data_IF_823475562432
#
_entry.id   IF_823475562432
#
_cell.length_a   1.000
_cell.length_b   1.000
_cell.length_c   1.000
_cell.angle_alpha   90.00
_cell.angle_beta   90.00
_cell.angle_gamma   90.00
#
_symmetry.space_group_name_H-M   'P 1'
#
loop_
_entity.id
_entity.type
_entity.pdbx_description
1 polymer ?
#
# COMPACT_ATOMS: atom_id res chain seq x y z
N UNK A 1 -7.34 23.31 -14.08
CA UNK A 1 -8.59 22.54 -13.52
C UNK A 1 -9.22 23.59 -14.44
N UNK A 2 -10.56 22.86 -15.17
CA UNK A 2 -11.53 23.59 -15.46
C UNK A 2 -12.49 23.81 -14.52
N UNK A 3 -12.68 25.24 -13.93
CA UNK A 3 -12.95 25.63 -12.89
C UNK A 3 -15.16 25.53 -12.73
N UNK A 4 -15.38 24.42 -12.97
CA UNK A 4 -16.49 24.29 -13.43
C UNK A 4 -17.21 23.48 -12.45
N UNK A 5 -18.14 23.95 -10.99
CA UNK A 5 -18.53 23.05 -10.51
C UNK A 5 -19.27 21.55 -10.78
N UNK A 6 -19.18 20.37 -10.05
CA UNK A 6 -19.41 19.36 -10.43
C UNK A 6 -20.98 18.80 -11.13
N UNK A 7 -21.59 19.88 -10.59
CA UNK A 7 -23.17 19.91 -11.28
C UNK A 7 -23.23 20.10 -12.41
N UNK A 8 -22.75 21.11 -13.14
CA UNK A 8 -22.09 21.58 -14.19
C UNK A 8 -21.83 21.03 -15.19
N UNK A 9 -21.46 19.83 -14.98
CA UNK A 9 -20.66 19.14 -16.31
C UNK A 9 -21.53 18.49 -16.99
N UNK A 10 -21.93 18.60 -17.96
CA UNK A 10 -22.48 17.99 -19.31
C UNK A 10 -22.43 17.04 -19.74
N UNK A 11 -22.59 16.31 -20.90
CA UNK A 11 -22.14 15.12 -20.87
C UNK A 11 -21.17 14.95 -21.79
N UNK A 12 -21.06 16.04 -22.56
CA UNK A 12 -20.41 16.35 -23.84
C UNK A 12 -18.77 16.73 -22.88
N UNK A 13 -18.99 17.30 -22.07
CA UNK A 13 -17.62 17.44 -21.33
C UNK A 13 -17.28 15.98 -20.39
N UNK A 14 -17.90 15.51 -20.02
CA UNK A 14 -17.89 13.89 -19.29
C UNK A 14 -17.12 12.92 -20.40
N UNK A 15 -17.66 13.18 -21.40
CA UNK A 15 -17.42 12.41 -22.10
C UNK A 15 -15.53 12.37 -23.10
N UNK A 16 -15.28 13.59 -23.21
CA UNK A 16 -13.93 14.35 -23.58
C UNK A 16 -13.40 14.39 -22.24
N UNK A 17 -13.73 14.43 -21.29
CA UNK A 17 -12.47 13.87 -20.12
C UNK A 17 -12.58 12.38 -19.50
N UNK A 18 -13.05 11.51 -20.12
CA UNK A 18 -12.93 10.52 -19.92
C UNK A 18 -12.42 9.47 -21.17
N UNK A 19 -12.60 10.05 -22.13
CA UNK A 19 -12.15 9.75 -23.92
C UNK A 19 -11.18 10.17 -24.33
N UNK A 20 -11.06 11.71 -24.07
CA UNK A 20 -10.12 12.55 -24.36
C UNK A 20 -8.76 12.59 -23.81
N UNK A 21 -8.74 12.14 -22.68
CA UNK A 21 -7.11 12.07 -21.74
C UNK A 21 -6.74 11.07 -21.43
N UNK A 22 -5.10 10.68 -21.00
CA UNK A 22 -4.64 9.50 -20.55
C UNK A 22 -5.26 9.17 -18.94
N UNK A 23 -5.97 10.41 -18.29
CA UNK A 23 -6.35 10.22 -17.17
C UNK A 23 -7.38 9.57 -17.28
N UNK A 24 -8.21 9.70 -18.08
CA UNK A 24 -9.34 9.01 -18.35
C UNK A 24 -9.49 7.56 -18.93
N UNK A 25 -8.35 7.79 -19.88
CA UNK A 25 -8.27 6.32 -20.32
C UNK A 25 -7.49 5.41 -19.04
N UNK A 26 -6.78 5.29 -18.13
CA UNK A 26 -6.33 5.30 -17.22
C UNK A 26 -7.33 4.82 -16.32
N UNK A 27 -8.60 5.43 -15.80
CA UNK A 27 -9.75 5.61 -14.97
C UNK A 27 -10.18 4.34 -16.00
N UNK A 28 -11.03 3.83 -17.20
CA UNK A 28 -11.14 2.96 -17.47
C UNK A 28 -10.89 1.70 -17.90
N UNK A 29 -9.28 1.74 -17.51
CA UNK A 29 -8.47 0.72 -17.41
C UNK A 29 -8.20 -0.30 -16.39
N UNK A 30 -8.01 1.09 -15.16
CA UNK A 30 -8.45 0.90 -13.50
C UNK A 30 -9.61 -0.34 -13.36
N UNK A 31 -10.75 0.40 -13.30
CA UNK A 31 -12.35 -0.12 -13.13
C UNK A 31 -12.24 -1.47 -13.90
N UNK A 32 -11.93 -1.83 -14.95
CA UNK A 32 -11.94 -2.90 -15.92
C UNK A 32 -11.46 -3.88 -14.78
N UNK A 33 -9.88 -3.62 -14.39
CA UNK A 33 -8.71 -4.89 -14.12
C UNK A 33 -9.34 -4.71 -12.38
N UNK A 34 -9.99 -3.81 -11.59
CA UNK A 34 -10.96 -4.21 -10.56
C UNK A 34 -12.27 -5.00 -10.91
N UNK A 35 -13.36 -4.72 -11.91
CA UNK A 35 -13.74 -5.62 -11.88
C UNK A 35 -13.31 -7.21 -12.26
N UNK A 36 -12.24 -7.49 -13.19
CA UNK A 36 -11.81 -8.60 -13.73
C UNK A 36 -11.40 -9.00 -12.57
N UNK A 37 -10.84 -8.44 -11.57
CA UNK A 37 -10.16 -9.11 -10.14
C UNK A 37 -11.06 -9.98 -9.44
N UNK A 38 -12.39 -8.95 -9.39
CA UNK A 38 -13.76 -9.48 -8.57
C UNK A 38 -14.54 -10.50 -8.87
N UNK A 39 -14.96 -10.42 -10.28
CA UNK A 39 -15.04 -11.09 -11.05
C UNK A 39 -14.22 -12.52 -11.22
N UNK A 40 -13.01 -12.74 -10.99
CA UNK A 40 -12.10 -14.14 -11.20
C UNK A 40 -12.70 -14.85 -9.79
N UNK A 41 -12.41 -14.10 -8.76
CA UNK A 41 -12.81 -14.26 -7.41
C UNK A 41 -13.66 -15.07 -7.14
N UNK A 42 -14.86 -14.55 -7.92
CA UNK A 42 -16.40 -14.77 -7.48
C UNK A 42 -16.77 -16.13 -8.56
N UNK A 43 -16.35 -16.38 -9.35
CA UNK A 43 -16.54 -17.21 -10.55
C UNK A 43 -15.78 -17.76 -11.19
N UNK A 44 -14.16 -18.00 -11.05
CA UNK A 44 -13.33 -19.32 -11.03
C UNK A 44 -13.34 -20.01 -9.74
N UNK A 45 -13.82 -21.47 -10.17
CA UNK A 45 -13.68 -22.39 -9.00
C UNK A 45 -12.02 -22.99 -8.82
N UNK A 46 -11.14 -22.88 -9.48
CA UNK A 46 -9.83 -22.97 -9.08
C UNK A 46 -9.37 -21.98 -8.31
N UNK A 47 -9.33 -21.82 -7.07
CA UNK A 47 -8.78 -20.82 -5.97
C UNK A 47 -8.00 -20.07 -6.10
N UNK A 48 -6.78 -21.05 -6.34
CA UNK A 48 -5.63 -20.87 -6.45
C UNK A 48 -5.08 -19.95 -7.91
N UNK A 49 -5.98 -19.85 -8.94
CA UNK A 49 -5.95 -19.33 -10.40
C UNK A 49 -6.66 -18.28 -9.71
N UNK A 50 -7.49 -17.67 -9.21
CA UNK A 50 -8.51 -16.71 -9.33
C UNK A 50 -7.76 -15.73 -8.51
N UNK A 51 -6.90 -16.24 -7.33
CA UNK A 51 -6.14 -15.46 -6.22
C UNK A 51 -5.02 -14.79 -7.11
N UNK A 52 -4.38 -15.84 -7.34
CA UNK A 52 -3.23 -15.02 -8.69
C UNK A 52 -3.98 -14.53 -9.71
N UNK A 53 -4.62 -14.50 -10.40
CA UNK A 53 -4.98 -13.38 -11.38
C UNK A 53 -6.17 -12.53 -10.66
N UNK A 54 -6.62 -12.11 -9.90
CA UNK A 54 -6.90 -11.13 -9.02
C UNK A 54 -5.90 -10.10 -8.29
N UNK A 55 -4.64 -10.95 -7.98
CA UNK A 55 -3.26 -10.24 -7.18
C UNK A 55 -2.58 -9.34 -8.77
N UNK A 56 -2.73 -10.36 -9.78
CA UNK A 56 -2.49 -9.61 -11.26
C UNK A 56 -3.38 -8.45 -11.41
N UNK A 57 -4.48 -8.22 -11.65
CA UNK A 57 -5.30 -7.37 -11.71
C UNK A 57 -5.38 -6.21 -11.03
N UNK A 58 -5.08 -6.31 -9.55
CA UNK A 58 -5.49 -5.09 -8.57
C UNK A 58 -3.62 -4.66 -8.29
N UNK A 59 -2.76 -5.44 -8.55
CA UNK A 59 -1.34 -4.95 -8.85
C UNK A 59 -1.12 -3.64 -10.33
N UNK A 60 -1.92 -4.28 -11.32
CA UNK A 60 -2.05 -3.43 -12.53
C UNK A 60 -2.83 -2.51 -12.06
N UNK A 61 -3.86 -2.13 -11.58
CA UNK A 61 -4.63 -1.30 -11.36
C UNK A 61 -3.65 -0.07 -10.23
N UNK A 62 -3.03 -0.53 -9.66
CA UNK A 62 -2.38 0.31 -8.97
C UNK A 62 -1.46 1.15 -9.42
N UNK A 63 -1.04 -0.12 -10.60
CA UNK A 63 0.20 1.06 -11.40
C UNK A 63 -0.40 1.86 -12.49
N UNK A 64 -1.39 2.01 -12.74
CA UNK A 64 -2.56 2.87 -13.34
C UNK A 64 -2.58 3.90 -12.50
N UNK A 65 -2.17 4.17 -11.68
CA UNK A 65 -2.36 5.67 -10.55
C UNK A 65 -1.24 6.47 -10.87
N UNK A 66 0.04 5.73 -11.39
CA UNK A 66 0.80 6.73 -12.19
C UNK A 66 0.52 7.48 -13.63
N UNK A 67 -0.71 7.30 -13.89
CA UNK A 67 -1.09 8.38 -15.14
C UNK A 67 -2.00 9.50 -14.14
N UNK A 68 -1.89 9.54 -13.17
CA UNK A 68 -2.60 10.45 -12.31
C UNK A 68 -1.52 11.03 -11.38
N UNK A 69 -1.85 12.49 -10.60
CA UNK A 69 -0.92 12.93 -9.81
C UNK A 69 0.58 13.69 -10.80
N UNK A 70 1.06 13.29 -9.44
CA UNK A 70 2.16 14.09 -9.72
C UNK A 70 3.39 13.13 -11.42
N UNK A 71 3.18 11.83 -10.97
CA UNK A 71 4.06 11.67 -11.95
C UNK A 71 3.08 11.59 -13.30
N UNK A 72 2.29 11.86 -13.93
CA UNK A 72 1.59 12.05 -14.76
C UNK A 72 1.88 13.30 -15.21
N UNK A 73 2.36 14.71 -14.21
CA UNK A 73 3.10 15.75 -15.49
C UNK A 73 4.29 15.71 -15.20
N UNK A 74 4.83 14.42 -15.40
CA UNK A 74 6.68 14.35 -16.03
C UNK A 74 6.83 13.86 -17.47
N UNK A 75 7.14 14.40 -18.30
CA UNK A 75 6.79 14.25 -20.09
C UNK A 75 8.08 13.43 -20.63
N UNK A 76 7.90 12.74 -21.69
CA UNK A 76 8.68 11.80 -22.70
C UNK A 76 9.16 10.57 -21.60
N UNK A 77 10.38 10.51 -21.84
CA UNK A 77 10.74 8.99 -21.44
C UNK A 77 10.95 9.42 -19.63
N UNK A 78 11.81 10.55 -18.82
CA UNK A 78 11.53 10.19 -17.84
C UNK A 78 10.02 10.26 -17.42
N UNK A 79 8.92 10.76 -17.60
CA UNK A 79 8.05 10.20 -17.56
C UNK A 79 7.04 9.10 -17.24
N UNK A 80 7.74 8.35 -18.40
CA UNK A 80 7.77 6.54 -18.36
C UNK A 80 8.41 5.92 -17.07
N UNK A 81 9.80 6.33 -17.16
CA UNK A 81 10.40 6.33 -16.18
C UNK A 81 9.81 6.62 -14.58
N UNK A 82 9.01 7.91 -14.33
CA UNK A 82 8.61 8.12 -12.99
C UNK A 82 7.11 6.97 -13.23
N UNK A 83 6.46 7.40 -13.64
CA UNK A 83 5.32 6.39 -13.80
C UNK A 83 5.50 5.18 -13.42
N UNK A 84 6.33 4.25 -13.95
CA UNK A 84 7.12 2.99 -13.78
C UNK A 84 7.79 2.53 -11.96
N UNK A 85 8.42 3.96 -11.75
CA UNK A 85 8.85 3.81 -10.04
C UNK A 85 7.45 3.43 -9.24
N UNK A 86 6.58 5.11 -10.10
CA UNK A 86 5.69 5.07 -9.12
C UNK A 86 4.76 3.83 -9.02
N UNK A 87 4.73 3.29 -9.63
CA UNK A 87 4.02 1.67 -9.70
C UNK A 87 4.42 0.85 -9.18
N UNK A 88 5.80 0.54 -9.01
CA UNK A 88 6.70 -0.34 -7.99
C UNK A 88 6.27 0.28 -6.60
N UNK A 89 6.48 1.42 -6.26
CA UNK A 89 5.88 1.76 -5.30
C UNK A 89 4.98 1.52 -4.60
N UNK A 90 3.76 1.88 -5.55
CA UNK A 90 2.47 1.75 -4.79
C UNK A 90 2.15 0.02 -4.97
N UNK A 91 2.67 -1.04 -5.76
CA UNK A 91 2.72 -2.73 -5.67
C UNK A 91 3.81 -2.96 -4.27
N UNK A 92 4.70 -2.43 -3.61
CA UNK A 92 5.24 -3.08 -2.72
C UNK A 92 4.56 -2.61 -1.58
N UNK A 93 4.04 -1.23 -1.37
CA UNK A 93 2.99 -0.68 -0.55
C UNK A 93 2.09 -1.51 -0.22
N UNK A 94 1.44 -2.09 -1.35
CA UNK A 94 -0.16 -2.66 -1.07
C UNK A 94 0.23 -3.85 -1.04
N UNK A 95 1.42 -4.71 -1.23
CA UNK A 95 1.60 -5.54 -0.73
C UNK A 95 2.20 -6.20 0.65
N UNK A 96 2.93 -4.91 1.38
CA UNK A 96 3.10 -4.74 2.59
C UNK A 96 1.99 -5.00 3.80
N UNK A 97 1.23 -3.28 2.91
CA UNK A 97 -0.18 -3.65 3.80
C UNK A 97 -0.89 -4.39 3.55
N UNK A 98 -1.20 -5.32 2.86
CA UNK A 98 -1.73 -6.37 2.75
C UNK A 98 -1.26 -7.30 3.12
N UNK A 99 -0.16 -7.63 3.56
CA UNK A 99 0.48 -8.74 4.41
C UNK A 99 -0.17 -8.40 5.89
N UNK A 100 -0.08 -6.93 6.36
CA UNK A 100 -0.04 -6.82 7.74
C UNK A 100 -1.78 -7.17 7.95
N UNK A 101 -2.63 -6.67 7.24
CA UNK A 101 -4.40 -7.20 7.39
C UNK A 101 -4.34 -8.58 7.25
N UNK A 102 -3.81 -9.08 6.53
CA UNK A 102 -3.81 -11.02 6.47
C UNK A 102 -3.71 -11.35 7.49
N UNK A 103 -2.15 -10.93 8.46
CA UNK A 103 -2.06 -11.40 9.73
C UNK A 103 -2.51 -11.10 10.45
N UNK A 104 -3.59 -10.12 10.47
CA UNK A 104 -4.41 -9.25 11.48
C UNK A 104 -5.87 -10.45 11.32
N UNK A 105 -5.81 -10.98 10.27
CA UNK A 105 -7.34 -11.44 10.45
C UNK A 105 -7.00 -12.85 10.30
N UNK A 106 -5.57 -13.51 10.60
CA UNK A 106 -5.17 -14.54 10.72
C UNK A 106 -5.17 -14.88 12.64
N UNK A 107 -4.65 -13.51 13.07
CA UNK A 107 -4.53 -13.44 14.89
C UNK A 107 -5.76 -13.46 15.32
N UNK A 108 -6.80 -12.76 14.42
CA UNK A 108 -8.09 -12.85 14.83
C UNK A 108 -8.93 -14.01 15.19
N UNK A 109 -8.30 -14.68 13.81
CA UNK A 109 -9.41 -16.07 13.85
C UNK A 109 -8.88 -17.15 14.63
N UNK A 110 -7.36 -17.34 15.09
CA UNK A 110 -6.75 -17.72 16.14
C UNK A 110 -7.31 -17.47 17.79
N UNK A 111 -7.39 -16.04 18.29
CA UNK A 111 -8.36 -15.83 19.03
C UNK A 111 -9.27 -16.08 19.33
N UNK A 112 -10.42 -16.30 18.13
CA UNK A 112 -11.67 -16.99 18.35
C UNK A 112 -11.60 -18.71 18.27
N UNK A 113 -10.93 -19.02 17.58
CA UNK A 113 -10.83 -20.41 17.64
C UNK A 113 -9.54 -21.08 18.01
N UNK A 114 -9.42 -21.17 19.36
CA UNK A 114 -7.45 -21.30 20.16
C UNK A 114 -7.39 -23.10 19.77
N UNK A 115 -6.52 -22.63 18.59
CA UNK A 115 -5.82 -24.26 18.58
C UNK A 115 -4.26 -24.10 18.11
N UNK A 116 -3.47 -24.86 18.78
CA UNK A 116 -2.39 -24.95 19.15
C UNK A 116 -1.16 -24.66 17.49
N UNK A 117 -1.84 -25.84 16.62
CA UNK A 117 -1.43 -26.01 15.69
C UNK A 117 -1.45 -24.79 14.45
N UNK A 118 -2.71 -24.22 14.54
CA UNK A 118 -3.01 -22.88 13.65
C UNK A 118 -2.13 -21.72 14.04
N UNK A 119 -2.22 -21.74 15.78
CA UNK A 119 -1.48 -20.47 16.43
C UNK A 119 0.09 -20.57 16.01
N UNK A 120 0.81 -22.09 15.47
CA UNK A 120 2.20 -22.36 15.76
C UNK A 120 2.23 -21.51 13.63
N UNK A 121 1.58 -22.22 13.51
CA UNK A 121 1.36 -21.88 11.80
C UNK A 121 1.53 -20.30 11.55
N UNK A 122 0.78 -19.77 12.21
CA UNK A 122 0.18 -18.61 12.03
C UNK A 122 1.70 -17.87 12.66
N UNK A 123 2.34 -18.06 13.92
CA UNK A 123 3.62 -17.53 14.11
C UNK A 123 4.90 -17.97 13.11
N UNK A 124 4.96 -19.32 12.76
CA UNK A 124 5.67 -19.27 11.26
C UNK A 124 5.89 -18.43 10.34
N UNK A 125 4.79 -18.24 9.77
CA UNK A 125 3.90 -17.59 8.50
C UNK A 125 4.36 -16.56 8.59
N UNK A 126 4.37 -15.43 9.99
CA UNK A 126 4.87 -14.24 10.38
C UNK A 126 6.53 -14.23 10.16
N UNK A 127 7.44 -15.04 10.80
CA UNK A 127 8.65 -15.09 10.84
C UNK A 127 8.91 -14.79 9.36
N UNK A 128 8.40 -16.44 8.68
CA UNK A 128 8.77 -16.45 7.43
C UNK A 128 8.54 -15.06 6.33
N UNK A 129 7.95 -14.37 6.98
CA UNK A 129 7.54 -13.43 6.25
C UNK A 129 8.59 -12.17 6.16
N UNK A 130 8.79 -12.31 7.43
CA UNK A 130 9.95 -10.68 7.69
C UNK A 130 10.97 -10.56 6.68
N UNK A 131 11.70 -11.61 6.30
CA UNK A 131 12.57 -11.01 4.86
C UNK A 131 12.24 -10.33 3.46
N UNK A 132 10.54 -11.03 2.95
CA UNK A 132 10.27 -10.31 2.53
C UNK A 132 9.34 -9.22 2.60
N UNK A 133 9.40 -8.67 4.00
CA UNK A 133 8.56 -7.46 4.48
C UNK A 133 9.73 -6.05 4.24
N UNK A 134 11.07 -6.56 4.50
CA UNK A 134 12.39 -6.28 4.59
C UNK A 134 12.27 -5.83 3.29
N UNK A 135 12.58 -6.46 2.15
CA UNK A 135 12.31 -6.17 0.99
C UNK A 135 11.77 -5.08 0.27
N UNK A 136 10.17 -5.84 0.60
CA UNK A 136 9.35 -4.51 0.47
C UNK A 136 9.18 -3.24 1.07
N UNK A 137 9.77 -3.68 2.35
CA UNK A 137 9.95 -1.76 3.06
C UNK A 137 11.42 -1.42 2.34
N UNK A 138 12.23 -1.63 1.45
CA UNK A 138 13.27 -1.19 0.72
C UNK A 138 12.98 -0.82 -0.48
N UNK A 139 12.24 -1.40 -1.19
CA UNK A 139 11.33 -0.99 -2.28
C UNK A 139 11.01 0.06 -2.18
N UNK A 140 10.06 0.23 -1.49
CA UNK A 140 8.86 1.90 -1.15
C UNK A 140 9.89 2.22 -0.57
N UNK A 141 11.28 2.47 0.67
CA UNK A 141 12.38 3.62 0.39
C UNK A 141 12.76 4.38 -0.76
N UNK A 142 13.50 3.28 -1.54
CA UNK A 142 13.95 3.12 -2.36
C UNK A 142 13.13 3.98 -3.80
N UNK A 143 12.05 3.83 -3.73
CA UNK A 143 11.45 4.34 -5.17
C UNK A 143 10.06 5.14 -4.43
N UNK A 144 10.18 5.55 -3.35
CA UNK A 144 9.73 7.01 -2.16
C UNK A 144 10.55 7.98 -2.52
N UNK A 145 12.24 8.02 -2.50
CA UNK A 145 13.37 8.58 -2.46
C UNK A 145 13.56 8.95 -4.16
N UNK A 146 13.57 8.41 -5.39
CA UNK A 146 13.25 8.51 -6.54
C UNK A 146 11.67 9.36 -7.13
N UNK A 147 11.00 8.89 -6.30
CA UNK A 147 10.20 9.63 -6.85
C UNK A 147 9.77 11.55 -5.75
N UNK A 148 10.13 11.40 -5.05
CA UNK A 148 10.60 12.45 -4.20
C UNK A 148 11.74 13.45 -4.51
N UNK A 149 12.92 12.61 -5.54
CA UNK A 149 13.29 13.92 -6.54
C UNK A 149 13.35 14.04 -7.81
N UNK A 150 12.14 12.99 -7.98
CA UNK A 150 11.75 13.65 -9.70
C UNK A 150 10.70 14.47 -9.33
N UNK A 151 9.50 14.70 -7.98
CA UNK A 151 8.71 16.05 -7.86
C UNK A 151 9.56 17.15 -7.32
N UNK A 152 10.34 17.36 -6.30
CA UNK A 152 10.73 18.34 -6.12
C UNK A 152 11.91 18.71 -6.29
N UNK A 153 13.25 17.38 -6.38
CA UNK A 153 14.61 17.56 -6.34
C UNK A 153 14.98 17.48 -4.96
N UNK A 154 16.19 16.62 -4.95
CA UNK A 154 16.85 16.52 -3.06
C UNK A 154 17.15 17.68 -2.98
N UNK A 155 18.07 18.51 -3.52
CA UNK A 155 18.54 19.88 -3.45
C UNK A 155 17.72 20.79 -2.32
N UNK A 156 16.65 20.43 -3.14
CA UNK A 156 14.91 21.22 -2.41
C UNK A 156 14.11 21.31 -1.59
N UNK A 157 14.95 20.28 -0.38
CA UNK A 157 14.61 19.47 1.00
C UNK A 157 13.97 20.24 1.49
N UNK A 158 14.75 21.15 2.01
CA UNK A 158 15.03 22.59 3.27
C UNK A 158 13.92 23.18 2.96
N UNK A 159 13.30 23.79 1.38
CA UNK A 159 12.36 24.72 1.15
C UNK A 159 11.28 24.23 0.85
N UNK A 160 11.07 22.64 0.28
CA UNK A 160 10.10 21.53 0.54
C UNK A 160 9.41 21.51 1.85
N UNK A 161 10.74 21.13 3.04
CA UNK A 161 9.64 21.46 4.54
C UNK A 161 8.95 22.01 4.86
N UNK A 162 9.64 23.14 4.61
CA UNK A 162 8.61 24.62 4.90
C UNK A 162 7.00 24.69 3.90
N UNK A 163 7.10 23.93 3.25
CA UNK A 163 5.81 24.11 2.65
C UNK A 163 4.65 23.45 3.13
N UNK A 164 3.03 23.53 3.51
CA UNK A 164 1.96 22.16 3.70
C UNK A 164 2.35 20.92 3.17
N UNK A 165 2.49 20.85 1.64
CA UNK A 165 3.45 19.72 1.18
C UNK A 165 4.69 18.83 1.94
N UNK A 166 5.17 19.91 2.50
CA UNK A 166 6.32 18.94 2.86
C UNK A 166 6.46 18.72 4.18
N UNK A 167 5.71 19.48 5.20
CA UNK A 167 5.08 18.86 6.01
C UNK A 167 3.87 17.81 6.45
N UNK A 168 3.40 17.25 5.20
CA UNK A 168 2.80 16.37 5.28
C UNK A 168 3.82 14.83 5.01
N UNK A 169 4.40 15.44 3.94
CA UNK A 169 5.40 14.58 3.64
C UNK A 169 6.12 14.04 4.73
N UNK A 170 6.66 14.77 5.24
CA UNK A 170 7.23 14.45 6.93
C UNK A 170 6.95 13.56 7.80
N UNK A 171 5.87 14.01 7.80
CA UNK A 171 4.43 13.03 8.93
C UNK A 171 4.39 11.76 8.42
N UNK A 172 3.69 11.70 6.71
CA UNK A 172 4.22 10.02 6.25
C UNK A 172 5.31 9.41 6.64
N UNK A 173 6.63 10.11 6.34
CA UNK A 173 8.02 9.57 6.63
C UNK A 173 7.75 8.94 7.98
N UNK A 174 7.10 9.86 9.21
CA UNK A 174 7.44 9.22 10.22
C UNK A 174 6.36 8.32 10.99
N UNK A 175 5.31 8.08 10.53
CA UNK A 175 4.37 7.20 9.91
C UNK A 175 4.79 5.64 9.40
N UNK A 176 5.42 5.83 8.21
CA UNK A 176 6.02 4.90 7.90
C UNK A 176 7.23 4.16 8.92
N UNK A 177 7.87 5.42 9.54
CA UNK A 177 9.25 4.53 10.71
C UNK A 177 8.59 4.33 11.70
N UNK A 178 7.38 4.20 12.03
CA UNK A 178 6.62 3.56 12.93
C UNK A 178 5.92 2.28 12.43
N UNK A 179 5.42 2.01 11.18
CA UNK A 179 5.47 0.96 10.70
C UNK A 179 6.54 0.10 10.39
N UNK A 180 7.58 0.73 10.50
CA UNK A 180 8.92 -0.61 10.01
C UNK A 180 9.14 -0.95 11.48
N UNK A 181 9.12 -0.17 12.39
CA UNK A 181 9.41 -0.59 13.82
C UNK A 181 8.27 -1.48 14.38
N UNK A 182 6.91 -1.92 13.91
CA UNK A 182 5.72 -2.63 14.24
C UNK A 182 6.28 -3.88 13.85
N UNK A 183 6.61 -3.86 12.94
CA UNK A 183 7.38 -4.78 11.66
C UNK A 183 8.58 -5.34 11.97
N UNK A 184 9.27 -5.00 12.18
CA UNK A 184 10.75 -5.31 13.14
C UNK A 184 10.28 -6.36 14.45
N UNK A 185 8.93 -5.52 15.50
CA UNK A 185 8.58 -6.09 17.17
C UNK A 185 8.44 -7.17 16.32
N UNK A 186 7.40 -7.32 15.30
CA UNK A 186 6.89 -8.74 14.79
C UNK A 186 7.03 -9.87 14.60
N UNK A 187 8.47 -9.37 13.93
CA UNK A 187 9.85 -10.43 13.30
C UNK A 187 9.83 -11.00 14.52
N UNK A 188 10.50 -10.28 15.55
CA UNK A 188 11.02 -10.69 16.66
C UNK A 188 10.33 -11.60 17.59
N UNK A 189 8.80 -11.22 17.65
CA UNK A 189 7.94 -11.66 18.45
C UNK A 189 7.35 -13.13 18.32
N UNK A 190 7.14 -12.93 16.74
CA UNK A 190 7.06 -13.91 16.11
C UNK A 190 7.63 -15.70 16.35
N UNK A 191 9.30 -15.10 16.11
CA UNK A 191 10.01 -16.18 15.88
C UNK A 191 10.36 -16.78 17.73
N UNK A 192 10.55 -16.21 17.86
CA UNK A 192 10.35 -16.34 19.52
C UNK A 192 9.16 -17.15 20.72
N UNK A 193 8.06 -16.87 19.99
CA UNK A 193 6.72 -17.76 20.49
C UNK A 193 6.16 -18.70 19.51
N UNK A 194 6.92 -18.56 18.08
CA UNK A 194 6.64 -20.24 17.67
C UNK A 194 8.22 -21.16 18.04
N UNK A 195 9.28 -20.19 18.62
CA UNK A 195 10.18 -21.55 19.24
C UNK A 195 9.42 -22.43 20.39
N UNK A 196 8.86 -21.20 21.09
CA UNK A 196 8.41 -21.18 22.64
C UNK A 196 7.05 -22.78 22.73
N UNK A 197 6.27 -22.52 21.74
CA UNK A 197 5.18 -23.14 21.23
C UNK A 197 5.30 -24.74 20.74
N UNK A 198 6.48 -24.47 19.98
CA UNK A 198 7.21 -25.72 19.58
C UNK A 198 7.65 -26.36 20.78
N UNK A 199 7.97 -26.10 21.87
CA UNK A 199 8.73 -26.86 22.74
C UNK A 199 7.16 -27.09 24.26
N UNK A 200 6.47 -26.07 24.42
CA UNK A 200 5.42 -26.54 25.41
C UNK A 200 4.60 -26.89 24.58
N UNK A 201 3.93 -26.87 23.39
CA UNK A 201 2.61 -27.55 23.21
C UNK A 201 1.84 -26.74 23.63
N UNK A 202 1.86 -25.57 23.99
CA UNK A 202 1.08 -25.39 24.68
C UNK A 202 0.25 -23.90 23.83
N UNK A 203 -0.97 -23.47 24.75
CA UNK A 203 -1.56 -22.19 23.10
C UNK A 203 -0.85 -20.82 23.66
N UNK A 204 -0.69 -19.86 22.76
CA UNK A 204 0.48 -18.69 23.00
C UNK A 204 -0.92 -17.57 23.24
N UNK A 205 -2.15 -17.53 23.98
CA UNK A 205 -2.98 -17.03 24.33
C UNK A 205 -2.56 -15.27 24.22
N UNK A 206 -1.28 -14.87 25.48
CA UNK A 206 -1.40 -13.69 25.77
C UNK A 206 -0.11 -12.98 24.33
N UNK A 207 0.59 -13.49 23.75
CA UNK A 207 1.35 -13.45 22.49
C UNK A 207 0.45 -13.14 21.86
N UNK A 208 0.06 -13.43 21.16
CA UNK A 208 -1.28 -13.44 20.16
C UNK A 208 -2.54 -12.30 20.36
N UNK A 209 -2.54 -11.65 21.62
CA UNK A 209 -3.55 -10.77 22.10
C UNK A 209 -2.37 -9.79 21.93
N UNK A 210 -1.33 -9.77 22.14
CA UNK A 210 -0.31 -8.78 21.78
C UNK A 210 0.03 -8.16 20.72
N UNK A 211 0.18 -9.70 20.28
CA UNK A 211 0.60 -9.15 18.47
C UNK A 211 -0.91 -8.74 17.56
N UNK A 212 -2.17 -8.74 18.16
CA UNK A 212 -2.78 -8.39 17.63
C UNK A 212 -3.26 -7.24 16.99
N UNK A 213 -3.24 -6.52 18.88
CA UNK A 213 -3.35 -5.24 19.29
C UNK A 213 -2.00 -4.10 17.92
N UNK A 214 -0.81 -4.49 18.08
CA UNK A 214 -0.02 -4.20 17.41
C UNK A 214 -0.31 -4.13 15.98
N UNK A 215 -0.97 -5.37 15.64
CA UNK A 215 -0.74 -5.19 13.58
C UNK A 215 -2.20 -4.17 13.54
N UNK A 216 -3.15 -4.02 14.95
CA UNK A 216 -4.20 -2.76 14.45
C UNK A 216 -3.61 -1.83 14.16
N UNK A 217 -2.86 -1.38 14.90
CA UNK A 217 -2.47 -0.14 15.18
C UNK A 217 -1.51 -0.29 14.08
N UNK A 218 -0.77 -0.92 13.76
CA UNK A 218 0.11 -0.80 12.49
C UNK A 218 -0.73 -0.75 11.20
N UNK A 219 -1.67 -1.62 11.38
CA UNK A 219 -2.65 -1.52 10.03
C UNK A 219 -3.79 0.05 9.68
N UNK A 220 -3.86 0.53 11.00
CA UNK A 220 -4.42 2.38 10.99
C UNK A 220 -3.94 2.93 10.46
N UNK A 221 -2.31 2.80 10.85
CA UNK A 221 -1.52 3.75 10.35
C UNK A 221 -1.24 3.64 9.31
N UNK A 222 -1.07 2.50 8.82
CA UNK A 222 -0.96 2.38 7.03
C UNK A 222 -2.17 2.77 6.65
N UNK A 223 -3.55 2.75 6.94
CA UNK A 223 -4.96 3.50 6.73
C UNK A 223 -5.04 5.22 6.64
N UNK A 224 -4.22 5.54 7.45
CA UNK A 224 -3.98 7.27 7.81
C UNK A 224 -2.83 7.56 6.61
N UNK A 225 -1.72 6.90 6.66
CA UNK A 225 -0.66 6.90 5.21
C UNK A 225 -1.87 7.55 3.87
N UNK A 226 -2.11 6.11 3.48
CA UNK A 226 -2.97 6.10 2.35
C UNK A 226 -3.99 7.95 2.57
N UNK A 227 -4.70 7.24 3.73
CA UNK A 227 -5.68 9.13 3.45
C UNK A 227 -4.90 10.26 3.84
N UNK A 228 -3.75 10.01 4.25
CA UNK A 228 -2.85 11.39 4.08
C UNK A 228 -1.86 11.73 3.00
N UNK A 229 -1.71 10.62 1.35
CA UNK A 229 -1.14 10.34 0.29
C UNK A 229 -2.31 10.71 -0.65
N UNK A 230 -3.87 10.66 -0.54
CA UNK A 230 -4.92 11.41 -1.31
C UNK A 230 -5.05 12.76 -0.84
N UNK A 231 -5.06 13.47 -0.02
CA UNK A 231 -5.06 14.93 0.56
C UNK A 231 -3.70 15.48 -0.25
N UNK A 232 -2.26 15.41 -0.15
CA UNK A 232 -1.49 16.22 -0.17
C UNK A 232 -1.00 15.49 -2.02
N UNK A 233 -1.06 14.37 -2.43
CA UNK A 233 -0.75 14.11 -4.27
C UNK A 233 -1.54 15.20 -4.68
N UNK A 234 -2.08 15.71 -4.45
CA UNK A 234 -3.08 16.64 -5.40
C UNK A 234 -2.37 18.39 -5.26
N UNK A 235 -1.72 18.24 -3.93
CA UNK A 235 -0.74 19.54 -3.45
C UNK A 235 0.20 20.09 -4.57
N UNK A 236 0.45 21.01 -4.33
CA UNK A 236 1.79 21.81 -5.34
C UNK A 236 2.88 21.53 -4.22
N UNK A 237 3.77 20.87 -4.40
CA UNK A 237 5.35 20.70 -3.50
C UNK A 237 6.05 21.98 -3.54
N UNK A 238 6.02 22.99 -4.47
CA UNK A 238 5.95 24.76 -4.28
C UNK A 238 5.93 25.80 -4.67
N UNK A 239 5.95 26.23 -3.21
CA UNK A 239 5.42 27.45 -2.88
C UNK A 239 5.33 28.68 -4.74
N UNK A 240 4.01 28.77 -4.93
CA UNK A 240 3.74 29.74 -6.40
C UNK A 240 4.03 31.00 -5.67
#
# INVERSE_FOLDING_TARGET
MMGVPVFDLDRAMVEAMIFGTDIGFAFIVRSGLLFAGLAAILALRNRRAAVVFAAGCYGSALVTLGWSGHAAATEGGLGLFHRLNNGIHLVSAGLWLGAIGWFLVLTIRCYKDPDVTQAHAVLRAMHAFAPKGISLVALVAVTGTVNSHLIFGLPNVAATLSTPYGILLAIKLALVAAMVAFGAHHARVSRSAATAVRLSNAYPAQTLGALQRTLIAEFLLGLFVISLVAVFGSMSPTMM
#
